data_IF_028991206515
#
_entry.id   IF_028991206515
#
_cell.length_a   1.000
_cell.length_b   1.000
_cell.length_c   1.000
_cell.angle_alpha   90.00
_cell.angle_beta   90.00
_cell.angle_gamma   90.00
#
_symmetry.space_group_name_H-M   'P 1'
#
loop_
_entity.id
_entity.type
_entity.pdbx_description
1 polymer ?
#
# COMPACT_ATOMS: atom_id res chain seq x y z
N UNK A 1 -0.41 -20.65 19.14
CA UNK A 1 -0.52 -19.59 17.65
C UNK A 1 -0.05 -18.30 17.92
N UNK A 2 0.34 -17.80 16.84
CA UNK A 2 0.90 -16.24 17.05
C UNK A 2 0.19 -15.15 16.60
N UNK A 3 0.13 -14.01 17.34
CA UNK A 3 -0.81 -13.24 17.43
C UNK A 3 -0.82 -12.06 16.32
N UNK A 4 -1.81 -11.42 16.49
CA UNK A 4 -1.86 -10.15 15.25
C UNK A 4 -1.05 -9.05 15.65
N UNK A 5 -1.13 -8.76 16.94
CA UNK A 5 -0.38 -8.43 17.71
C UNK A 5 1.27 -8.36 17.96
N UNK A 6 1.51 -9.60 17.92
CA UNK A 6 2.96 -9.99 17.83
C UNK A 6 3.28 -9.63 16.48
N UNK A 7 2.87 -9.97 15.43
CA UNK A 7 3.27 -9.55 13.97
C UNK A 7 3.52 -7.68 13.95
N UNK A 8 2.42 -7.28 14.27
CA UNK A 8 2.38 -5.44 14.53
C UNK A 8 3.93 -5.64 15.68
N UNK A 9 4.25 -5.79 16.63
CA UNK A 9 5.22 -5.67 17.55
C UNK A 9 6.55 -6.01 16.61
N UNK A 10 6.70 -6.95 16.11
CA UNK A 10 7.75 -7.45 14.97
C UNK A 10 7.93 -6.18 13.91
N UNK A 11 6.89 -5.69 13.11
CA UNK A 11 6.73 -4.88 12.31
C UNK A 11 7.18 -3.25 12.97
N UNK A 12 7.00 -3.16 14.15
CA UNK A 12 7.36 -1.99 15.12
C UNK A 12 8.97 -1.55 14.88
N UNK A 13 9.40 -3.28 14.90
CA UNK A 13 11.43 -3.07 15.34
C UNK A 13 11.71 -2.52 13.56
N UNK A 14 11.18 -2.55 13.27
CA UNK A 14 11.96 -2.33 11.71
C UNK A 14 11.36 -0.65 11.33
N UNK A 15 10.63 -0.23 12.08
CA UNK A 15 10.47 1.10 11.45
C UNK A 15 11.75 2.14 11.27
N UNK A 16 11.87 2.88 10.54
CA UNK A 16 13.43 3.37 9.73
C UNK A 16 13.93 2.74 9.01
N UNK A 17 13.82 1.66 9.00
CA UNK A 17 14.33 1.03 7.95
C UNK A 17 14.55 0.92 6.42
N UNK A 18 15.17 1.51 5.45
CA UNK A 18 14.96 1.86 4.43
C UNK A 18 14.29 1.03 3.50
N UNK A 19 13.69 1.78 2.21
CA UNK A 19 12.87 1.15 1.66
C UNK A 19 13.49 1.01 0.34
N UNK A 20 13.66 -0.09 -0.56
CA UNK A 20 14.82 -0.59 -1.71
C UNK A 20 13.71 -1.53 -2.38
N UNK A 21 13.41 -1.25 -3.58
CA UNK A 21 12.97 -2.68 -4.76
C UNK A 21 13.27 -3.69 -4.48
N UNK A 22 13.39 -4.53 -3.77
CA UNK A 22 14.37 -5.96 -3.65
C UNK A 22 13.47 -7.09 -2.87
N UNK A 23 13.90 -8.18 -3.39
CA UNK A 23 13.20 -9.44 -2.96
C UNK A 23 14.16 -9.75 -1.93
N UNK A 24 13.35 -9.97 -0.39
CA UNK A 24 13.67 -10.44 0.78
C UNK A 24 13.43 -11.93 1.01
N UNK A 25 14.89 -12.56 1.70
CA UNK A 25 14.67 -13.86 2.14
C UNK A 25 14.02 -13.86 2.79
N UNK A 26 12.46 -15.02 3.22
CA UNK A 26 11.55 -14.50 3.88
C UNK A 26 11.44 -15.74 5.28
N UNK A 27 12.70 -16.41 5.47
CA UNK A 27 13.33 -16.94 5.86
C UNK A 27 14.43 -17.03 6.81
N UNK A 28 15.06 -15.77 6.27
CA UNK A 28 15.53 -14.95 7.52
C UNK A 28 15.13 -13.70 8.36
N UNK A 29 15.41 -14.69 9.42
CA UNK A 29 14.63 -13.51 10.53
C UNK A 29 15.41 -13.10 10.97
N UNK A 30 17.03 -12.43 10.51
CA UNK A 30 17.88 -11.34 10.59
C UNK A 30 18.04 -10.41 9.91
N UNK A 31 16.88 -10.55 8.82
CA UNK A 31 16.81 -9.43 8.09
C UNK A 31 16.67 -8.21 8.42
N UNK A 32 17.14 -6.91 8.09
CA UNK A 32 17.56 -5.71 8.44
C UNK A 32 17.32 -4.69 7.42
N UNK A 33 16.41 -4.98 6.35
CA UNK A 33 15.67 -4.39 5.20
C UNK A 33 16.84 -4.42 4.37
N UNK A 34 16.83 -3.69 2.73
CA UNK A 34 16.26 -2.59 3.14
C UNK A 34 14.50 -3.52 2.41
N UNK A 35 13.71 -2.75 1.94
CA UNK A 35 12.10 -3.32 1.76
C UNK A 35 11.21 -2.51 1.00
N UNK A 36 10.60 -3.74 0.06
CA UNK A 36 9.24 -3.45 -0.16
C UNK A 36 8.32 -3.45 0.44
N UNK A 37 6.87 -2.95 0.15
CA UNK A 37 6.01 -3.15 0.72
C UNK A 37 5.48 -4.43 0.85
N UNK A 38 5.36 -5.41 -0.37
CA UNK A 38 4.60 -6.45 -0.42
C UNK A 38 5.80 -7.37 0.51
N UNK A 39 7.08 -6.96 0.07
CA UNK A 39 7.81 -7.97 0.84
C UNK A 39 8.14 -7.99 2.62
N UNK A 40 8.13 -6.50 3.02
CA UNK A 40 7.82 -6.52 4.40
C UNK A 40 6.85 -7.61 5.02
N UNK A 41 5.45 -7.12 4.50
CA UNK A 41 4.27 -7.75 4.53
C UNK A 41 4.60 -9.27 4.61
N UNK A 42 4.96 -10.03 3.46
CA UNK A 42 4.88 -11.18 3.74
C UNK A 42 6.10 -11.94 4.26
N UNK A 43 7.31 -11.16 4.35
CA UNK A 43 7.87 -11.23 5.70
C UNK A 43 7.59 -11.52 6.94
N UNK A 44 6.76 -10.20 7.49
CA UNK A 44 6.35 -10.27 9.09
C UNK A 44 5.38 -11.53 8.75
N UNK A 45 4.23 -12.15 7.92
CA UNK A 45 3.73 -13.27 7.91
C UNK A 45 4.35 -14.35 8.37
N UNK A 46 5.80 -13.94 7.49
CA UNK A 46 6.32 -15.70 7.28
C UNK A 46 7.36 -15.98 8.42
N UNK A 47 7.74 -14.93 8.96
CA UNK A 47 8.42 -14.67 10.26
C UNK A 47 7.27 -15.56 11.61
N UNK A 48 5.90 -14.81 11.48
CA UNK A 48 4.76 -15.44 12.19
C UNK A 48 3.98 -17.03 12.58
N UNK A 49 3.83 -17.28 10.96
CA UNK A 49 2.95 -18.21 10.68
C UNK A 49 3.54 -19.47 9.76
N UNK A 50 5.24 -19.18 9.78
CA UNK A 50 5.91 -20.20 8.69
C UNK A 50 5.18 -20.20 7.33
N UNK A 51 4.11 -19.26 6.78
CA UNK A 51 3.38 -19.75 5.46
C UNK A 51 3.74 -18.37 4.73
N UNK A 52 3.91 -18.82 3.32
CA UNK A 52 4.50 -17.83 2.25
C UNK A 52 2.53 -16.93 1.64
N UNK A 53 2.72 -15.38 2.01
CA UNK A 53 1.74 -15.02 1.47
C UNK A 53 1.86 -14.06 0.60
N UNK A 54 1.06 -13.76 -0.53
CA UNK A 54 1.42 -12.05 -1.17
C UNK A 54 2.74 -12.48 -2.64
N UNK A 55 3.56 -14.40 -2.09
CA UNK A 55 4.40 -14.85 -2.78
C UNK A 55 3.72 -14.81 -4.74
N UNK A 56 4.37 -14.50 -5.51
CA UNK A 56 4.36 -14.98 -7.04
C UNK A 56 3.54 -16.23 -6.80
N UNK A 57 4.83 -17.49 -6.00
CA UNK A 57 4.50 -18.44 -5.44
C UNK A 57 4.41 -18.82 -4.11
N UNK A 58 3.59 -19.29 -3.44
CA UNK A 58 3.21 -19.50 -2.15
C UNK A 58 3.76 -20.96 -1.69
N UNK A 59 4.50 -21.42 -2.63
CA UNK A 59 4.49 -22.90 -2.19
C UNK A 59 6.05 -22.62 -2.57
N UNK A 60 6.85 -21.93 -2.54
CA UNK A 60 8.11 -21.64 -3.42
C UNK A 60 9.10 -21.43 -2.13
N UNK A 61 10.27 -21.85 -2.41
CA UNK A 61 11.12 -21.57 -1.35
C UNK A 61 11.46 -20.47 -0.72
N UNK A 62 11.29 -20.25 0.70
CA UNK A 62 10.90 -18.82 0.94
C UNK A 62 12.02 -18.14 1.10
N UNK A 63 13.37 -18.71 0.91
CA UNK A 63 14.64 -17.61 0.83
C UNK A 63 14.58 -17.17 -0.90
N UNK A 64 13.98 -17.24 -1.57
CA UNK A 64 14.07 -17.02 -2.70
C UNK A 64 12.59 -16.66 -3.78
N UNK A 65 11.18 -16.92 -2.68
CA UNK A 65 9.60 -16.26 -2.59
C UNK A 65 10.44 -15.14 -3.22
N UNK A 66 9.04 -14.09 -4.69
CA UNK A 66 9.39 -12.88 -4.71
C UNK A 66 7.74 -12.32 -4.40
N UNK A 67 7.95 -11.22 -3.44
CA UNK A 67 6.42 -10.92 -3.25
C UNK A 67 5.58 -9.68 -4.17
N UNK A 68 4.69 -9.52 -4.08
CA UNK A 68 3.98 -8.58 -4.90
C UNK A 68 2.88 -8.22 -4.73
N UNK A 69 2.33 -6.81 -4.57
CA UNK A 69 0.96 -6.67 -3.89
C UNK A 69 -0.27 -7.30 -5.10
N UNK A 70 -0.07 -7.59 -6.13
CA UNK A 70 -1.13 -7.96 -6.84
C UNK A 70 -1.37 -9.63 -6.58
N UNK A 71 0.15 -10.22 -6.39
CA UNK A 71 -0.35 -11.80 -5.43
C UNK A 71 -0.71 -11.81 -4.21
N UNK A 72 -1.15 -10.56 -3.28
CA UNK A 72 -2.21 -10.12 -2.23
C UNK A 72 -3.16 -10.06 -2.38
N UNK A 73 -3.40 -9.71 -3.88
CA UNK A 73 -4.70 -9.24 -4.22
C UNK A 73 -5.91 -11.15 -4.34
N UNK A 74 -4.33 -11.55 -5.52
CA UNK A 74 -4.74 -13.12 -5.63
C UNK A 74 -5.46 -13.78 -4.40
N UNK A 75 -4.22 -13.82 -2.80
CA UNK A 75 -4.86 -14.37 -2.33
C UNK A 75 -5.98 -13.98 -1.33
N UNK A 76 -6.24 -12.72 -1.21
CA UNK A 76 -7.31 -12.18 -0.89
C UNK A 76 -8.81 -12.83 -1.76
N UNK A 77 -8.89 -12.52 -2.76
CA UNK A 77 -9.62 -13.59 -3.85
C UNK A 77 -9.98 -14.50 -3.64
N UNK A 78 -8.76 -15.57 -4.17
CA UNK A 78 -9.00 -16.70 -3.48
C UNK A 78 -9.26 -17.79 -2.33
N UNK A 79 -9.73 -16.60 -1.33
CA UNK A 79 -10.54 -17.11 -0.11
C UNK A 79 -9.44 -17.80 0.89
N UNK A 80 -7.89 -17.96 0.39
CA UNK A 80 -6.80 -18.19 1.33
C UNK A 80 -6.49 -17.30 2.67
N UNK A 81 -7.18 -15.97 2.05
CA UNK A 81 -7.10 -15.04 3.64
C UNK A 81 -8.59 -14.76 4.08
N UNK A 82 -8.51 -14.99 5.32
CA UNK A 82 -10.44 -14.88 5.85
C UNK A 82 -10.45 -12.79 5.64
N UNK A 83 -11.39 -12.15 4.66
CA UNK A 83 -11.99 -11.03 4.97
C UNK A 83 -12.37 -10.58 5.93
N UNK A 84 -11.76 -9.11 5.85
CA UNK A 84 -12.59 -8.30 7.11
C UNK A 84 -12.66 -6.95 6.57
N UNK A 85 -12.90 -5.79 7.46
CA UNK A 85 -13.41 -4.35 7.01
C UNK A 85 -12.27 -3.54 7.95
N UNK A 86 -12.42 -2.30 7.44
CA UNK A 86 -11.29 -1.13 7.47
C UNK A 86 -12.13 -1.17 9.39
N UNK A 87 -13.59 -1.35 9.50
CA UNK A 87 -13.97 -1.12 10.76
C UNK A 87 -13.22 -1.95 11.91
N UNK A 88 -12.99 -3.27 11.29
CA UNK A 88 -12.05 -4.31 12.10
C UNK A 88 -10.68 -3.97 12.29
N UNK A 89 -10.49 -3.16 10.72
CA UNK A 89 -8.52 -3.22 10.91
C UNK A 89 -8.20 -1.86 11.82
N UNK A 90 -8.96 -0.88 11.65
CA UNK A 90 -8.98 0.24 13.16
C UNK A 90 -8.66 0.09 14.37
N UNK A 91 -9.53 -0.98 14.84
CA UNK A 91 -9.36 -1.61 16.40
C UNK A 91 -8.32 -2.87 16.16
N UNK A 92 -8.06 -3.80 15.42
CA UNK A 92 -7.75 -5.01 15.65
C UNK A 92 -6.01 -5.13 14.73
N UNK A 93 -5.31 -5.26 15.55
CA UNK A 93 -3.54 -5.50 15.28
C UNK A 93 -3.27 -6.53 14.18
N UNK A 94 -3.11 -6.57 13.21
CA UNK A 94 -2.28 -7.47 12.15
C UNK A 94 -2.76 -8.04 11.03
N UNK A 95 -4.19 -6.73 11.00
CA UNK A 95 -5.19 -6.68 10.04
C UNK A 95 -4.05 -6.19 9.02
N UNK A 96 -4.25 -7.10 7.16
CA UNK A 96 -3.24 -6.89 6.28
C UNK A 96 -4.23 -5.94 5.45
N UNK A 97 -3.76 -4.65 5.12
CA UNK A 97 -4.85 -3.79 4.04
C UNK A 97 -3.81 -3.97 3.06
N UNK A 98 -4.79 -4.03 1.52
CA UNK A 98 -4.25 -4.15 0.12
C UNK A 98 -5.27 -2.91 -0.68
N UNK A 99 -4.26 -2.13 -1.22
CA UNK A 99 -4.16 -1.55 -2.32
C UNK A 99 -3.90 -2.11 -3.50
N UNK A 100 -4.72 -2.34 -4.96
CA UNK A 100 -4.74 -3.28 -6.29
C UNK A 100 -3.37 -2.62 -6.93
N UNK A 101 -2.64 -3.07 -7.67
CA UNK A 101 -2.18 -2.54 -8.46
C UNK A 101 -2.75 -1.83 -9.35
N UNK A 102 -2.36 -0.59 -9.98
CA UNK A 102 -3.47 0.44 -11.17
C UNK A 102 -3.67 -0.19 -12.15
N UNK A 103 -2.39 -1.06 -12.71
CA UNK A 103 -2.45 -1.33 -13.85
C UNK A 103 -1.29 -2.78 -13.96
N UNK A 104 -1.03 -3.37 -15.03
CA UNK A 104 -0.52 -4.87 -14.95
C UNK A 104 0.82 -4.25 -15.06
N UNK A 105 1.47 -4.80 -13.90
CA UNK A 105 3.42 -4.54 -13.84
C UNK A 105 3.65 -3.82 -13.02
N UNK A 106 2.54 -2.80 -12.65
CA UNK A 106 2.54 -1.78 -11.37
C UNK A 106 2.47 -2.44 -9.74
N UNK A 107 2.74 -1.32 -9.42
CA UNK A 107 3.20 -1.28 -7.95
C UNK A 107 1.94 -1.74 -7.34
N UNK A 108 0.70 -1.75 -6.32
CA UNK A 108 -0.27 -1.59 -5.43
C UNK A 108 0.22 -1.09 -4.08
N UNK A 109 0.08 -1.49 -2.48
CA UNK A 109 0.26 -1.13 -1.30
C UNK A 109 -0.04 -2.18 -0.67
N UNK A 110 0.71 -2.76 0.31
CA UNK A 110 0.63 -3.63 1.56
C UNK A 110 0.48 -2.97 2.54
N UNK A 111 0.20 -3.15 3.43
CA UNK A 111 0.15 -2.61 5.24
C UNK A 111 -0.26 -3.36 6.46
N UNK A 112 0.57 -3.89 7.13
CA UNK A 112 -0.23 -3.74 8.28
C UNK A 112 -1.07 -2.81 9.47
N UNK A 113 -1.90 -3.46 10.06
CA UNK A 113 -3.01 -2.59 11.05
C UNK A 113 -2.13 -2.32 12.32
N UNK A 114 -1.66 -1.35 12.72
CA UNK A 114 -1.40 -1.33 14.04
C UNK A 114 -2.03 -2.00 15.05
N UNK A 115 -4.00 -1.50 14.78
CA UNK A 115 -4.91 -1.94 15.33
C UNK A 115 -5.55 -0.42 16.43
N UNK A 116 -4.66 0.75 16.49
CA UNK A 116 -4.96 1.83 16.95
C UNK A 116 -5.10 3.16 15.21
N UNK A 117 -6.05 2.52 14.81
CA UNK A 117 -6.03 3.49 13.47
C UNK A 117 -5.14 3.35 12.57
N UNK A 118 -3.94 3.36 13.23
CA UNK A 118 -2.98 3.38 12.25
C UNK A 118 -2.64 1.96 11.48
N UNK A 119 -1.64 2.29 10.45
CA UNK A 119 -0.58 1.11 9.67
C UNK A 119 0.92 1.13 10.03
N UNK A 120 1.57 0.29 10.10
CA UNK A 120 3.19 -0.03 10.28
C UNK A 120 3.50 -0.76 8.41
N UNK A 121 4.40 0.31 7.55
CA UNK A 121 4.22 -0.34 6.66
C UNK A 121 5.61 0.25 6.11
N UNK A 122 6.18 -0.61 5.07
CA UNK A 122 7.23 -0.12 4.07
C UNK A 122 6.89 1.30 2.99
N UNK A 123 7.13 2.09 2.79
CA UNK A 123 6.43 3.36 2.15
C UNK A 123 6.63 4.24 1.53
N UNK A 124 7.82 3.03 0.92
CA UNK A 124 8.17 4.06 -0.83
C UNK A 124 9.87 4.69 -0.41
N UNK A 125 10.58 5.21 -1.11
CA UNK A 125 11.57 5.00 -1.47
C UNK A 125 11.69 6.58 -0.58
N UNK A 126 12.49 7.19 0.39
CA UNK A 126 12.85 8.09 0.74
C UNK A 126 11.79 8.16 2.21
N UNK A 127 10.82 7.57 2.46
CA UNK A 127 9.73 7.17 3.61
C UNK A 127 10.41 6.02 4.88
N UNK A 128 10.90 4.62 4.21
CA UNK A 128 11.06 3.61 4.79
C UNK A 128 10.04 2.99 5.44
N UNK A 129 10.40 1.98 6.24
CA UNK A 129 9.54 1.50 7.23
C UNK A 129 9.04 2.83 8.24
N UNK A 130 7.57 2.89 8.37
CA UNK A 130 7.02 4.07 9.14
C UNK A 130 5.51 3.43 9.37
N UNK A 131 5.12 4.47 10.16
CA UNK A 131 3.36 4.53 10.52
C UNK A 131 2.79 5.26 9.54
N UNK A 132 1.34 4.93 9.23
CA UNK A 132 0.91 5.14 8.14
C UNK A 132 -0.95 5.58 8.52
N UNK A 133 -1.72 5.51 8.09
CA UNK A 133 -2.65 5.74 8.81
C UNK A 133 -3.44 4.12 7.40
N UNK A 134 -4.92 3.82 8.68
CA UNK A 134 -5.79 3.22 7.76
C UNK A 134 -6.97 4.00 7.24
N UNK A 135 -7.52 4.80 8.09
CA UNK A 135 -9.22 5.42 7.06
C UNK A 135 -8.20 6.57 6.49
N UNK A 136 -9.23 7.15 5.25
CA UNK A 136 -8.84 8.58 4.02
C UNK A 136 -8.08 7.95 3.12
N UNK A 137 -7.51 6.76 2.66
CA UNK A 137 -7.04 5.63 1.93
C UNK A 137 -7.69 4.77 1.67
N UNK A 138 -7.41 4.51 0.43
CA UNK A 138 -7.92 3.87 -0.54
C UNK A 138 -7.43 2.45 -0.39
N UNK A 139 -8.06 1.29 0.06
CA UNK A 139 -7.92 -0.24 0.25
C UNK A 139 -9.10 -1.14 -0.65
N UNK A 140 -8.45 -1.53 -1.29
CA UNK A 140 -9.10 -2.46 -2.09
C UNK A 140 -9.99 -3.73 -1.21
N UNK A 141 -8.73 -4.38 -0.56
CA UNK A 141 -9.19 -5.72 0.30
C UNK A 141 -8.84 -5.06 1.90
N UNK A 142 -9.30 -5.63 2.47
CA UNK A 142 -8.75 -5.95 4.54
C UNK A 142 -9.57 -7.22 4.10
N UNK A 143 -7.64 -7.84 5.30
CA UNK A 143 -8.40 -9.27 5.26
C UNK A 143 -6.66 -10.11 6.63
N UNK A 144 -7.58 -10.95 7.17
CA UNK A 144 -6.89 -11.76 8.04
C UNK A 144 -6.18 -13.08 7.89
N UNK A 145 -4.47 -13.21 8.31
CA UNK A 145 -4.27 -14.35 8.18
C UNK A 145 -4.77 -15.44 9.48
N UNK A 146 -5.12 -16.11 8.64
CA UNK A 146 -5.48 -17.42 9.38
C UNK A 146 -5.01 -18.18 10.52
N UNK A 147 -4.23 -18.39 10.61
CA UNK A 147 -2.76 -18.64 11.13
C UNK A 147 -3.03 -17.84 12.51
N UNK A 148 -3.18 -16.20 12.38
CA UNK A 148 -2.71 -15.65 13.45
C UNK A 148 -4.19 -15.92 14.61
N UNK A 149 -4.01 -15.50 15.65
CA UNK A 149 -5.37 -15.30 16.67
C UNK A 149 -5.20 -13.19 16.25
N UNK A 150 -6.58 -12.76 16.72
CA UNK A 150 -7.25 -11.61 16.98
C UNK A 150 -7.51 -11.03 18.14
N UNK A 151 -7.03 -10.13 18.74
CA UNK A 151 -8.15 -9.60 19.78
C UNK A 151 -8.11 -7.86 19.48
N UNK A 152 -9.19 -7.41 19.24
CA UNK A 152 -10.00 -5.84 19.81
C UNK A 152 -9.08 -5.26 20.05
N UNK A 153 -8.24 -3.83 20.36
CA UNK A 153 -7.94 -3.21 21.49
C UNK A 153 -9.43 -2.48 22.25
N UNK A 154 -10.37 -2.23 21.60
CA UNK A 154 -11.04 -1.47 21.79
C UNK A 154 -11.46 -0.08 21.02
N UNK A 155 -10.45 0.28 20.73
CA UNK A 155 -9.89 1.99 19.92
C UNK A 155 -11.16 1.97 19.03
N UNK A 156 -11.92 3.11 19.07
CA UNK A 156 -12.38 3.68 18.13
C UNK A 156 -11.93 5.08 16.83
N UNK A 157 -11.55 4.75 15.71
CA UNK A 157 -11.45 5.85 15.29
C UNK A 157 -12.61 6.62 14.51
N UNK A 158 -12.73 7.97 14.41
CA UNK A 158 -13.48 8.08 13.36
C UNK A 158 -13.35 8.09 11.87
N UNK A 159 -15.06 8.05 11.71
CA UNK A 159 -15.35 7.74 9.77
C UNK A 159 -14.73 9.00 9.12
N UNK A 160 -13.88 8.53 8.11
CA UNK A 160 -13.67 9.05 7.14
C UNK A 160 -13.84 8.88 5.85
N UNK A 161 -14.38 9.45 4.96
CA UNK A 161 -14.99 9.57 3.76
C UNK A 161 -13.77 9.60 3.14
N UNK A 162 -13.47 8.49 2.20
CA UNK A 162 -12.37 8.21 1.32
C UNK A 162 -12.52 9.73 0.23
N UNK A 163 -11.76 10.02 0.09
CA UNK A 163 -11.27 11.40 -0.79
C UNK A 163 -11.37 10.55 -2.18
N UNK A 164 -11.82 11.74 -2.98
CA UNK A 164 -11.74 11.30 -4.84
C UNK A 164 -10.30 11.41 -4.92
N UNK A 165 -10.15 9.91 -5.95
CA UNK A 165 -8.53 9.40 -6.26
C UNK A 165 -8.88 9.97 -8.09
N UNK A 166 -7.72 10.28 -8.65
CA UNK A 166 -8.01 9.62 -10.19
C UNK A 166 -6.64 8.51 -9.69
N UNK A 167 -7.22 7.40 -10.62
CA UNK A 167 -6.50 6.53 -10.80
C UNK A 167 -6.43 6.12 -12.18
N UNK A 168 -5.90 5.22 -13.33
CA UNK A 168 -5.92 4.50 -14.14
C UNK A 168 -7.30 3.49 -14.45
N UNK A 169 -8.17 4.41 -15.42
CA UNK A 169 -9.14 3.52 -15.66
C UNK A 169 -8.93 2.64 -16.61
N UNK A 170 -10.30 1.67 -17.38
CA UNK A 170 -10.46 1.27 -18.59
C UNK A 170 -11.77 0.77 -18.63
N UNK A 171 -12.35 1.82 -19.53
CA UNK A 171 -11.78 2.69 -20.76
C UNK A 171 -11.89 3.90 -19.92
N UNK A 172 -10.42 4.72 -20.00
CA UNK A 172 -9.95 5.85 -19.68
C UNK A 172 -10.82 6.94 -20.04
N UNK A 173 -11.36 8.17 -19.70
CA UNK A 173 -11.76 8.94 -19.66
C UNK A 173 -11.37 10.53 -19.64
N UNK A 174 -11.83 11.24 -20.56
CA UNK A 174 -10.95 12.29 -20.40
C UNK A 174 -11.26 13.61 -19.40
N UNK A 175 -10.76 13.86 -18.52
CA UNK A 175 -11.06 15.06 -17.65
C UNK A 175 -10.28 16.48 -17.86
N UNK A 176 -11.14 17.63 -17.24
CA UNK A 176 -10.55 19.21 -16.88
C UNK A 176 -9.36 18.77 -16.01
N UNK A 177 -9.95 17.84 -14.55
CA UNK A 177 -9.00 17.71 -13.53
C UNK A 177 -8.03 16.98 -13.98
N UNK A 178 -8.15 15.96 -14.70
CA UNK A 178 -6.02 15.61 -15.18
C UNK A 178 -5.59 16.33 -16.04
N UNK A 179 -5.96 16.78 -16.79
CA UNK A 179 -5.20 18.62 -17.75
C UNK A 179 -4.90 19.25 -16.53
N UNK A 180 -5.44 19.40 -15.40
CA UNK A 180 -4.52 20.21 -14.39
C UNK A 180 -3.50 19.37 -13.82
N UNK A 181 -3.56 18.24 -13.72
CA UNK A 181 -2.23 17.22 -12.84
C UNK A 181 -1.50 17.26 -14.08
N UNK A 182 -1.80 17.11 -15.39
CA UNK A 182 -0.90 16.80 -16.49
C UNK A 182 0.08 17.72 -16.40
N UNK A 183 -0.69 19.06 -16.83
CA UNK A 183 0.12 20.38 -16.52
C UNK A 183 1.07 20.46 -15.03
N UNK A 184 0.43 20.27 -14.08
CA UNK A 184 1.33 20.22 -13.05
C UNK A 184 2.47 19.63 -12.53
N UNK A 185 2.57 18.40 -13.17
CA UNK A 185 3.83 17.38 -13.34
C UNK A 185 4.53 18.23 -14.41
N UNK A 186 4.11 18.39 -15.86
CA UNK A 186 5.05 18.85 -16.98
C UNK A 186 6.05 20.16 -16.19
N UNK A 187 5.02 20.91 -15.50
CA UNK A 187 5.84 22.58 -14.86
C UNK A 187 6.72 21.91 -13.34
N UNK A 188 6.09 20.84 -13.05
CA UNK A 188 7.25 19.72 -12.16
C UNK A 188 8.58 19.27 -11.98
N UNK A 189 8.52 19.19 -13.90
CA UNK A 189 9.73 18.62 -14.29
C UNK A 189 9.82 17.31 -14.23
N UNK A 190 7.84 16.93 -14.49
CA UNK A 190 8.03 15.33 -14.68
C UNK A 190 6.75 14.95 -16.30
N UNK A 191 7.45 14.31 -16.94
CA UNK A 191 6.80 14.14 -18.12
C UNK A 191 5.42 12.99 -18.02
N UNK A 192 4.07 13.43 -18.00
CA UNK A 192 2.99 13.16 -18.07
C UNK A 192 2.53 12.55 -19.71
N UNK A 193 3.37 12.86 -20.72
CA UNK A 193 3.26 12.54 -22.32
C UNK A 193 2.34 13.70 -22.56
N UNK A 194 1.23 13.58 -23.17
CA UNK A 194 0.50 14.21 -23.67
C UNK A 194 -0.51 15.19 -22.61
N UNK A 195 -0.99 16.26 -22.76
CA UNK A 195 -1.91 17.45 -21.97
C UNK A 195 -3.24 17.10 -22.91
N UNK A 196 -3.52 16.06 -22.90
CA UNK A 196 -5.27 15.11 -23.71
C UNK A 196 -6.10 15.14 -22.71
N UNK A 197 -5.90 15.08 -20.95
CA UNK A 197 -6.71 14.99 -19.96
C UNK A 197 -7.25 13.69 -19.65
N UNK A 198 -6.78 12.59 -20.53
CA UNK A 198 -6.74 11.03 -20.26
C UNK A 198 -5.32 10.80 -18.90
N UNK A 199 -6.00 10.17 -18.19
CA UNK A 199 -5.28 9.77 -16.98
C UNK A 199 -4.10 8.58 -17.33
N UNK A 200 -3.68 8.67 -18.70
CA UNK A 200 -2.93 7.27 -19.49
C UNK A 200 -1.31 6.52 -18.27
N UNK A 201 -0.75 5.78 -18.86
CA UNK A 201 0.24 5.09 -18.53
C UNK A 201 1.09 5.88 -18.40
N UNK A 202 1.53 7.24 -19.28
CA UNK A 202 2.32 7.98 -19.05
C UNK A 202 2.03 9.08 -17.97
N UNK A 203 1.30 9.28 -17.72
CA UNK A 203 0.57 10.10 -16.60
C UNK A 203 0.55 9.28 -14.89
N UNK A 204 0.53 8.11 -14.90
CA UNK A 204 1.14 7.15 -14.37
C UNK A 204 2.61 7.14 -13.82
N UNK A 205 2.84 6.94 -14.33
CA UNK A 205 4.92 6.79 -14.59
C UNK A 205 4.84 8.50 -13.76
N UNK A 206 4.44 9.66 -14.70
CA UNK A 206 4.70 10.57 -14.19
C UNK A 206 4.22 11.33 -12.44
N UNK A 207 2.98 10.25 -12.44
CA UNK A 207 2.83 10.81 -10.80
C UNK A 207 3.75 9.76 -9.84
N UNK A 208 3.75 8.66 -10.01
CA UNK A 208 5.25 7.91 -9.24
C UNK A 208 6.34 8.81 -8.84
N UNK A 209 7.12 8.89 -10.04
CA UNK A 209 8.52 9.89 -10.03
C UNK A 209 8.05 11.05 -9.47
N UNK A 210 6.92 11.95 -9.47
CA UNK A 210 6.83 13.21 -8.29
C UNK A 210 6.44 12.84 -6.72
N UNK A 211 5.79 11.70 -6.64
CA UNK A 211 5.53 11.36 -5.72
C UNK A 211 6.67 11.11 -5.04
N UNK A 212 7.80 9.55 -5.74
CA UNK A 212 8.79 9.46 -4.99
C UNK A 212 9.61 10.85 -4.71
N UNK A 213 9.95 12.03 -5.89
CA UNK A 213 10.94 13.27 -5.47
C UNK A 213 10.12 13.78 -4.12
N UNK A 214 8.85 14.05 -4.03
CA UNK A 214 8.33 14.71 -2.80
C UNK A 214 7.97 13.94 -1.49
N UNK A 215 8.70 12.53 -1.47
CA UNK A 215 8.66 12.26 -0.38
C UNK A 215 7.02 11.45 0.25
N UNK A 216 6.02 11.48 -0.83
CA UNK A 216 4.70 10.64 -1.31
C UNK A 216 5.02 9.30 -1.26
N UNK A 217 3.72 7.94 -1.08
CA UNK A 217 4.45 7.16 -1.19
C UNK A 217 3.83 6.71 -3.26
N UNK A 218 4.98 6.30 -3.47
CA UNK A 218 4.57 6.23 -5.27
C UNK A 218 3.82 5.01 -5.87
N UNK A 219 2.86 5.30 -6.18
CA UNK A 219 1.48 4.55 -6.35
C UNK A 219 0.89 4.63 -7.74
N UNK A 220 1.42 5.63 -8.03
CA UNK A 220 0.62 6.02 -9.41
C UNK A 220 -0.89 7.16 -9.14
N UNK A 221 -1.13 7.27 -8.46
CA UNK A 221 -2.83 7.69 -7.76
C UNK A 221 -2.53 8.95 -7.26
N UNK A 222 -3.19 9.81 -7.88
CA UNK A 222 -3.42 11.47 -7.41
C UNK A 222 -4.62 11.62 -6.27
N UNK A 223 -4.21 11.38 -4.69
CA UNK A 223 -4.84 11.69 -4.23
C UNK A 223 -4.92 13.46 -3.48
N UNK A 224 -5.00 13.59 -2.75
CA UNK A 224 -5.42 14.75 -1.32
C UNK A 224 -3.84 15.59 -1.47
N UNK A 225 -2.95 14.33 -1.23
CA UNK A 225 -1.78 14.40 -0.97
C UNK A 225 -0.88 15.11 -1.46
N UNK A 226 -0.54 14.26 -2.69
CA UNK A 226 -0.25 14.27 -4.24
C UNK A 226 -0.66 15.99 -4.98
N UNK A 227 -2.01 15.80 -4.98
CA UNK A 227 -2.52 17.01 -5.19
C UNK A 227 -2.25 18.64 -4.51
N UNK A 228 -2.01 18.31 -3.23
CA UNK A 228 -2.03 19.80 -2.83
C UNK A 228 -0.44 19.64 -2.78
N UNK A 229 0.61 18.91 -2.66
CA UNK A 229 2.46 18.81 -3.45
C UNK A 229 2.47 19.47 -4.79
N UNK A 230 1.36 19.08 -5.75
CA UNK A 230 0.96 19.81 -7.20
C UNK A 230 0.90 21.20 -7.10
N UNK A 231 -0.05 21.67 -6.01
CA UNK A 231 -0.10 22.87 -6.42
C UNK A 231 -1.71 22.84 -6.87
N UNK A 232 -2.44 21.48 -6.85
CA UNK A 232 -3.81 21.35 -7.75
C UNK A 232 -4.87 21.81 -6.83
N UNK A 233 -6.01 22.63 -7.35
CA UNK A 233 -7.03 22.20 -6.03
C UNK A 233 -7.92 21.03 -6.73
N UNK A 234 -7.59 20.26 -5.25
CA UNK A 234 -8.94 19.21 -5.36
C UNK A 234 -9.86 18.99 -4.84
N UNK A 235 -10.84 17.86 -5.44
CA UNK A 235 -12.40 18.00 -4.75
C UNK A 235 -12.26 16.96 -3.38
N UNK A 236 -12.47 17.70 -2.67
CA UNK A 236 -12.51 17.53 -1.41
C UNK A 236 -13.97 16.87 -1.18
N UNK A 237 -14.48 15.70 -0.65
CA UNK A 237 -15.96 14.94 -0.49
C UNK A 237 -16.31 16.25 0.42
N UNK A 238 -17.66 16.55 0.63
CA UNK A 238 -18.17 17.34 1.15
C UNK A 238 -17.84 16.32 2.90
N UNK A 239 -17.58 17.22 4.09
CA UNK A 239 -17.47 16.25 4.94
C UNK A 239 -18.92 16.21 5.82
#
# INVERSE_FOLDING_TARGET
MATGAELVALAKTRIGEKYVNIRVPKDNANWHGPWDCAEFVSWLVFQKTKRLYGCIDNESNPAVAEAYSGSWVRDARSGVLTSSSEDDAVNTPGVILIRRPPAPGKMGHVAVSDGLGKTVEAAGTGLGVRPGKVRGRLWDFVVKVPELQYASTGHVAAEVTLPFMLILEDPNTASPLVRKVQRALKNAGFDPGKIDGEYGPHTVAAVEAFQMSSKLVSDGVVGPATAKKLGVDWPNPPG
#
